data_IF_848762075715
#
_entry.id   IF_848762075715
#
_cell.length_a   1.000
_cell.length_b   1.000
_cell.length_c   1.000
_cell.angle_alpha   90.00
_cell.angle_beta   90.00
_cell.angle_gamma   90.00
#
_symmetry.space_group_name_H-M   'P 1'
#
loop_
_entity.id
_entity.type
_entity.pdbx_description
1 polymer ?
#
# COMPACT_ATOMS: atom_id res chain seq x y z
N UNK A 1 12.24 14.61 -19.00
CA UNK A 1 11.10 14.33 -18.11
C UNK A 1 10.59 13.16 -18.76
N UNK A 2 10.82 12.57 -19.73
CA UNK A 2 10.27 10.94 -20.38
C UNK A 2 10.62 10.10 -19.17
N UNK A 3 11.70 9.63 -18.41
CA UNK A 3 12.53 8.88 -17.69
C UNK A 3 11.26 8.34 -16.66
N UNK A 4 10.98 10.10 -16.38
CA UNK A 4 10.02 9.82 -15.03
C UNK A 4 8.62 9.33 -15.29
N UNK A 5 8.22 9.30 -16.44
CA UNK A 5 6.62 8.74 -16.84
C UNK A 5 7.24 7.70 -17.83
N UNK A 6 8.15 6.85 -17.70
CA UNK A 6 8.59 5.46 -18.40
C UNK A 6 8.06 4.47 -17.93
N UNK A 7 7.51 3.14 -17.94
CA UNK A 7 7.01 2.10 -17.80
C UNK A 7 8.47 1.17 -17.59
N UNK A 8 9.28 1.44 -17.86
CA UNK A 8 10.82 0.95 -17.62
C UNK A 8 11.65 1.42 -16.79
N UNK A 9 12.66 0.49 -16.08
CA UNK A 9 12.87 0.89 -14.49
C UNK A 9 12.86 1.20 -13.36
N UNK A 10 13.50 1.49 -12.75
CA UNK A 10 12.52 1.71 -11.54
C UNK A 10 11.95 3.70 -11.38
N UNK A 11 10.55 3.01 -11.54
CA UNK A 11 9.70 4.28 -11.76
C UNK A 11 8.22 4.20 -10.93
N UNK A 12 7.67 5.31 -10.23
CA UNK A 12 6.75 5.00 -10.20
C UNK A 12 5.46 4.18 -10.66
N UNK A 13 5.34 4.49 -11.86
CA UNK A 13 4.21 4.11 -12.93
C UNK A 13 4.96 2.26 -12.91
N UNK A 14 5.84 2.27 -12.98
CA UNK A 14 6.28 0.46 -12.86
C UNK A 14 5.69 -0.19 -11.78
N UNK A 15 5.87 0.68 -10.85
CA UNK A 15 5.31 0.08 -9.20
C UNK A 15 3.24 -0.18 -9.48
N UNK A 16 3.10 0.87 -10.03
CA UNK A 16 1.31 0.55 -10.26
C UNK A 16 1.04 -0.69 -10.52
N UNK A 17 2.02 -0.20 -12.55
CA UNK A 17 1.77 -1.45 -13.26
C UNK A 17 1.64 -2.76 -12.63
N UNK A 18 2.38 -3.36 -11.80
CA UNK A 18 2.83 -4.26 -11.25
C UNK A 18 1.58 -4.86 -10.24
N UNK A 19 1.29 -3.70 -9.37
CA UNK A 19 0.03 -3.96 -8.46
C UNK A 19 -1.16 -4.25 -9.35
N UNK A 20 -1.60 -3.23 -10.47
CA UNK A 20 -2.37 -3.38 -11.53
C UNK A 20 -2.67 -5.12 -11.72
N UNK A 21 -1.40 -5.22 -12.04
CA UNK A 21 -1.06 -6.83 -12.68
C UNK A 21 -2.17 -7.93 -11.93
N UNK A 22 -1.16 -7.60 -10.41
CA UNK A 22 -1.65 -8.49 -9.44
C UNK A 22 -3.26 -8.62 -9.38
N UNK A 23 -3.76 -7.04 -9.02
CA UNK A 23 -5.14 -7.22 -8.84
C UNK A 23 -5.65 -7.97 -9.97
N UNK A 24 -5.44 -7.84 -11.58
CA UNK A 24 -5.79 -8.53 -12.67
C UNK A 24 -5.43 -9.99 -12.62
N UNK A 25 -4.72 -10.23 -11.93
CA UNK A 25 -4.57 -11.67 -11.65
C UNK A 25 -5.44 -12.36 -10.84
N UNK A 26 -5.84 -11.67 -9.92
CA UNK A 26 -6.44 -12.20 -8.42
C UNK A 26 -8.00 -12.28 -8.74
N UNK A 27 -8.09 -11.15 -9.74
CA UNK A 27 -9.71 -11.07 -10.53
C UNK A 27 -9.78 -12.01 -11.21
N UNK A 28 -8.77 -12.64 -12.45
CA UNK A 28 -9.00 -13.75 -13.34
C UNK A 28 -8.85 -14.79 -12.25
N UNK A 29 -8.25 -15.29 -11.14
CA UNK A 29 -8.36 -16.48 -10.40
C UNK A 29 -9.39 -17.14 -10.25
N UNK A 30 -10.66 -15.48 -9.48
CA UNK A 30 -11.76 -15.99 -8.77
C UNK A 30 -11.70 -17.06 -7.26
N UNK A 31 -10.48 -16.98 -6.49
CA UNK A 31 -10.63 -17.69 -5.20
C UNK A 31 -11.19 -16.58 -4.16
N UNK A 32 -11.80 -17.25 -3.09
CA UNK A 32 -12.22 -16.56 -2.42
C UNK A 32 -11.30 -16.67 -0.99
N UNK A 33 -11.01 -16.07 -0.20
CA UNK A 33 -9.73 -15.90 0.70
C UNK A 33 -9.47 -16.81 1.60
N UNK A 34 -10.65 -17.50 1.95
CA UNK A 34 -10.74 -18.97 2.72
C UNK A 34 -9.76 -19.86 1.93
N UNK A 35 -10.03 -20.03 0.63
CA UNK A 35 -9.09 -20.59 -0.10
C UNK A 35 -7.64 -20.60 -0.38
N UNK A 36 -7.56 -19.09 -0.62
CA UNK A 36 -6.13 -18.83 -0.09
C UNK A 36 -5.35 -18.81 1.04
N UNK A 37 -6.26 -18.70 2.13
CA UNK A 37 -5.44 -19.36 3.42
C UNK A 37 -5.68 -20.95 4.06
N UNK A 38 -6.39 -21.31 3.39
CA UNK A 38 -6.32 -23.24 3.02
C UNK A 38 -4.76 -23.68 2.32
N UNK A 39 -4.50 -22.79 1.82
CA UNK A 39 -3.16 -23.07 0.90
C UNK A 39 -1.82 -23.53 1.34
N UNK A 40 -1.45 -24.53 0.82
CA UNK A 40 -0.20 -25.33 1.02
C UNK A 40 1.43 -25.20 0.30
N UNK A 41 1.83 -24.23 0.92
CA UNK A 41 3.02 -23.06 0.44
C UNK A 41 4.10 -24.49 0.79
N UNK A 42 4.19 -25.67 1.18
CA UNK A 42 4.90 -27.08 0.52
C UNK A 42 5.25 -27.13 -0.90
N UNK A 43 4.20 -27.07 -1.72
CA UNK A 43 4.43 -27.28 -3.09
C UNK A 43 4.98 -25.85 -3.88
N UNK A 44 5.47 -25.55 -3.39
CA UNK A 44 6.14 -24.17 -4.10
C UNK A 44 7.84 -24.55 -3.89
N UNK A 45 7.92 -25.27 -5.06
CA UNK A 45 9.38 -25.53 -4.84
C UNK A 45 10.44 -24.66 -5.54
N UNK A 46 9.74 -24.31 -6.93
CA UNK A 46 10.27 -23.58 -7.81
C UNK A 46 11.29 -22.43 -7.42
N UNK A 47 12.05 -22.21 -8.31
CA UNK A 47 13.12 -21.24 -7.66
C UNK A 47 12.57 -19.76 -7.76
N UNK A 48 12.37 -19.68 -8.58
CA UNK A 48 11.41 -18.10 -8.33
C UNK A 48 10.09 -17.82 -7.28
N UNK A 49 9.65 -18.89 -7.04
CA UNK A 49 8.82 -18.98 -5.47
C UNK A 49 9.39 -18.37 -4.38
N UNK A 50 10.64 -19.51 -4.38
CA UNK A 50 11.77 -19.54 -3.05
C UNK A 50 11.90 -18.07 -2.97
N UNK A 51 11.99 -17.39 -4.18
CA UNK A 51 13.13 -16.21 -4.08
C UNK A 51 12.13 -14.79 -4.06
N UNK A 52 11.12 -15.03 -4.29
CA UNK A 52 9.70 -13.83 -3.71
C UNK A 52 9.45 -14.19 -2.45
N UNK A 53 9.39 -15.55 -2.07
CA UNK A 53 9.08 -15.76 -0.77
C UNK A 53 9.75 -15.13 0.15
N UNK A 54 11.56 -15.07 -0.08
CA UNK A 54 12.57 -14.54 0.84
C UNK A 54 12.26 -13.01 0.61
N UNK A 55 11.92 -12.45 -0.67
CA UNK A 55 11.19 -10.95 -0.97
C UNK A 55 10.39 -10.70 0.55
N UNK A 56 9.14 -11.17 0.34
CA UNK A 56 8.19 -11.06 1.28
C UNK A 56 8.75 -11.08 2.51
N UNK A 57 9.52 -12.32 2.89
CA UNK A 57 10.28 -12.91 4.16
C UNK A 57 10.62 -11.37 4.80
N UNK A 58 11.36 -10.83 4.53
CA UNK A 58 12.21 -9.79 4.44
C UNK A 58 11.59 -8.38 4.99
N UNK A 59 10.52 -8.21 4.43
CA UNK A 59 9.13 -7.16 4.38
C UNK A 59 9.64 -6.39 5.82
N UNK A 60 9.18 -7.36 7.30
CA UNK A 60 9.00 -6.60 8.38
C UNK A 60 10.37 -6.01 8.78
N UNK A 61 11.96 -6.96 8.30
CA UNK A 61 12.80 -6.22 8.74
C UNK A 61 13.13 -4.85 7.84
N UNK A 62 12.76 -4.32 6.61
CA UNK A 62 12.64 -3.15 6.02
C UNK A 62 11.61 -2.07 6.76
N UNK A 63 10.73 -2.46 6.40
CA UNK A 63 9.93 -1.57 7.91
C UNK A 63 10.69 -0.84 8.92
N UNK A 64 10.86 -2.06 9.73
CA UNK A 64 11.72 -1.82 11.16
C UNK A 64 12.80 -0.57 11.01
N UNK A 65 13.58 -1.14 10.13
CA UNK A 65 14.92 -0.63 9.42
C UNK A 65 14.21 0.94 9.24
N UNK A 66 13.50 1.08 8.30
CA UNK A 66 12.84 2.00 7.76
C UNK A 66 12.19 3.00 9.04
N UNK A 67 11.79 2.45 9.80
CA UNK A 67 10.73 3.45 11.02
C UNK A 67 12.02 4.10 11.78
N UNK A 68 13.24 3.06 11.85
CA UNK A 68 14.40 3.88 12.77
C UNK A 68 15.66 4.46 12.17
N UNK A 69 15.52 4.29 10.94
CA UNK A 69 16.46 5.56 10.07
C UNK A 69 15.72 6.65 9.52
N UNK A 70 14.03 6.38 9.84
CA UNK A 70 13.29 7.43 8.88
C UNK A 70 13.62 7.74 7.60
N UNK A 71 14.19 6.83 6.88
CA UNK A 71 14.63 7.09 5.37
C UNK A 71 13.96 6.20 4.21
N UNK A 72 12.76 6.70 3.81
CA UNK A 72 11.57 6.25 3.26
C UNK A 72 12.40 5.74 1.84
N UNK A 73 13.37 6.20 1.05
CA UNK A 73 14.29 5.44 0.45
C UNK A 73 14.18 3.65 0.02
N UNK A 74 14.50 3.16 1.45
CA UNK A 74 14.53 2.41 2.38
C UNK A 74 13.49 0.98 1.44
N UNK A 75 12.56 1.32 2.33
CA UNK A 75 11.21 1.31 1.10
C UNK A 75 10.81 0.82 -0.41
N UNK A 76 11.45 2.14 -0.61
CA UNK A 76 11.26 2.57 -2.00
C UNK A 76 12.36 1.35 -2.89
N UNK A 77 13.51 1.25 -2.28
CA UNK A 77 14.30 -0.24 -3.31
C UNK A 77 13.68 -1.19 -3.39
N UNK A 78 13.16 -1.42 -2.05
CA UNK A 78 13.11 -2.88 -1.79
C UNK A 78 11.31 -2.86 -2.78
N UNK A 79 10.88 -2.26 -2.86
CA UNK A 79 9.85 -2.50 -3.70
C UNK A 79 9.89 -2.66 -5.05
N UNK A 80 10.93 -1.84 -5.78
CA UNK A 80 11.79 -2.45 -7.12
C UNK A 80 11.68 -3.30 -7.07
N UNK A 81 12.69 -3.45 -6.14
CA UNK A 81 13.55 -5.17 -5.95
C UNK A 81 12.30 -6.54 -6.36
N UNK A 82 11.55 -6.42 -5.24
CA UNK A 82 9.99 -6.91 -5.30
C UNK A 82 9.29 -6.91 -6.74
N UNK A 83 9.23 -5.60 -7.35
CA UNK A 83 8.55 -5.41 -8.34
C UNK A 83 9.49 -6.63 -9.74
N UNK A 84 10.33 -6.30 -9.57
CA UNK A 84 11.30 -7.44 -10.98
C UNK A 84 11.52 -8.97 -10.62
N UNK A 85 10.87 -9.26 -8.95
CA UNK A 85 11.16 -10.86 -8.83
C UNK A 85 9.86 -11.19 -9.21
N UNK A 86 8.77 -10.22 -8.84
CA UNK A 86 7.60 -10.33 -9.37
C UNK A 86 7.22 -10.75 -10.64
N UNK A 87 8.10 -9.65 -11.65
CA UNK A 87 7.93 -9.79 -13.50
C UNK A 87 8.82 -10.85 -13.63
N UNK A 88 9.59 -11.44 -13.04
CA UNK A 88 10.66 -13.18 -13.49
C UNK A 88 9.83 -14.23 -13.22
N UNK A 89 8.58 -13.94 -12.14
CA UNK A 89 7.83 -15.02 -11.52
C UNK A 89 7.16 -15.16 -12.48
N UNK A 90 6.41 -14.47 -13.34
CA UNK A 90 5.10 -14.03 -14.05
C UNK A 90 5.25 -15.40 -15.26
N UNK A 91 6.75 -15.64 -16.12
CA UNK A 91 6.66 -16.21 -16.96
C UNK A 91 6.44 -17.86 -16.51
N UNK A 92 7.01 -18.01 -14.92
CA UNK A 92 7.42 -19.25 -14.83
C UNK A 92 6.35 -19.83 -13.63
N UNK A 93 5.79 -19.14 -13.08
CA UNK A 93 4.59 -19.18 -12.30
C UNK A 93 3.15 -19.10 -12.72
N UNK A 94 3.11 -19.97 -13.63
CA UNK A 94 1.59 -20.21 -14.34
C UNK A 94 0.39 -20.46 -13.58
N UNK A 95 -0.52 -19.62 -13.07
CA UNK A 95 -1.91 -19.72 -12.47
C UNK A 95 -2.83 -20.46 -13.15
N UNK A 96 -3.11 -20.09 -14.31
CA UNK A 96 -4.08 -20.90 -14.68
C UNK A 96 -3.98 -21.81 -15.91
N UNK A 97 -4.79 -22.60 -15.14
CA UNK A 97 -4.35 -24.24 -15.98
C UNK A 97 -3.02 -25.10 -15.17
N UNK A 98 -2.88 -24.70 -13.80
CA UNK A 98 -1.73 -25.29 -12.75
C UNK A 98 -3.03 -26.09 -12.66
N UNK A 99 -2.70 -27.18 -11.43
CA UNK A 99 -3.83 -28.34 -10.96
C UNK A 99 -3.85 -27.16 -9.55
N UNK A 100 -5.10 -27.45 -8.81
CA UNK A 100 -6.16 -26.95 -7.76
C UNK A 100 -5.55 -26.57 -6.90
N UNK A 101 -4.41 -27.42 -6.36
CA UNK A 101 -3.83 -27.46 -5.30
C UNK A 101 -2.39 -26.45 -5.43
N UNK A 102 -1.49 -26.31 -6.64
CA UNK A 102 -0.46 -25.25 -7.35
C UNK A 102 -1.27 -24.15 -7.20
N UNK A 103 -2.45 -23.95 -7.68
CA UNK A 103 -2.96 -22.90 -8.12
C UNK A 103 -3.00 -22.31 -6.90
N UNK A 104 -3.74 -22.76 -5.89
CA UNK A 104 -4.43 -22.44 -4.76
C UNK A 104 -2.58 -21.46 -4.04
N UNK A 105 -2.02 -22.56 -4.29
CA UNK A 105 -0.12 -22.10 -3.51
C UNK A 105 0.45 -20.45 -4.03
N UNK A 106 0.22 -20.89 -5.07
CA UNK A 106 0.84 -19.74 -6.17
C UNK A 106 -0.35 -18.59 -6.08
N UNK A 107 -1.47 -18.57 -5.77
CA UNK A 107 -2.32 -17.36 -5.66
C UNK A 107 -2.32 -16.84 -4.56
N UNK A 108 -1.78 -17.52 -3.74
CA UNK A 108 -1.54 -17.51 -2.28
C UNK A 108 -0.42 -16.45 -1.96
N UNK A 109 0.38 -16.47 -2.91
CA UNK A 109 2.23 -16.48 -2.95
C UNK A 109 1.65 -14.65 -3.51
N UNK A 110 0.95 -14.78 -4.71
CA UNK A 110 0.85 -13.69 -5.20
C UNK A 110 -0.13 -12.46 -4.60
N UNK A 111 -1.31 -13.04 -3.82
CA UNK A 111 -2.22 -11.90 -2.78
C UNK A 111 -1.16 -11.48 -1.59
N UNK A 112 -0.09 -12.13 -0.94
CA UNK A 112 0.46 -12.04 -0.03
C UNK A 112 1.64 -10.49 -0.45
N UNK A 113 1.80 -11.06 -1.96
CA UNK A 113 2.94 -9.91 -2.86
C UNK A 113 2.17 -8.78 -3.04
N UNK A 114 0.75 -8.60 -3.43
CA UNK A 114 0.21 -7.75 -3.28
C UNK A 114 -0.53 -7.06 -2.06
N UNK A 115 -0.56 -7.32 -0.98
CA UNK A 115 -0.25 -6.92 0.04
C UNK A 115 0.72 -6.00 0.51
N UNK A 116 2.13 -6.82 0.59
CA UNK A 116 3.16 -6.04 0.65
C UNK A 116 3.43 -4.74 -0.07
N UNK A 117 2.78 -4.63 -1.82
CA UNK A 117 2.96 -3.85 -2.42
C UNK A 117 2.54 -2.52 -1.99
N UNK A 118 0.95 -3.03 -1.88
CA UNK A 118 0.17 -2.05 -1.62
C UNK A 118 0.11 -1.35 -0.30
N UNK A 119 1.07 -2.27 0.74
CA UNK A 119 1.26 -1.26 2.29
C UNK A 119 2.91 -0.09 1.70
N UNK A 120 3.21 -1.00 0.76
CA UNK A 120 4.49 -0.09 0.68
C UNK A 120 4.48 0.93 -0.29
N UNK A 121 3.18 1.23 -1.31
CA UNK A 121 2.87 1.82 -2.18
C UNK A 121 2.46 3.06 -1.08
N UNK A 122 1.60 2.75 0.02
CA UNK A 122 0.82 3.82 0.98
C UNK A 122 1.88 4.67 1.87
N UNK A 123 2.85 3.89 2.33
CA UNK A 123 3.76 4.35 3.06
C UNK A 123 4.85 5.21 2.43
N UNK A 124 4.56 5.53 1.25
CA UNK A 124 5.38 5.88 0.26
C UNK A 124 4.35 7.20 0.10
N UNK A 125 2.69 7.47 -0.02
CA UNK A 125 2.00 8.45 -0.32
C UNK A 125 1.67 8.35 -1.72
N UNK A 126 2.15 6.91 -2.11
CA UNK A 126 1.23 6.76 -3.22
C UNK A 126 -0.08 5.43 -3.55
N UNK A 127 -0.98 6.36 -3.81
CA UNK A 127 -2.28 5.70 -4.00
C UNK A 127 -2.51 4.19 -5.34
N UNK A 128 -2.59 3.55 -4.45
CA UNK A 128 -2.15 1.96 -5.51
C UNK A 128 -3.29 1.62 -6.34
N UNK A 129 -3.42 2.00 -7.67
CA UNK A 129 -4.37 1.56 -8.67
C UNK A 129 -4.64 0.10 -9.24
N UNK A 130 -6.11 -0.06 -9.13
CA UNK A 130 -6.65 -1.86 -9.11
C UNK A 130 -6.73 -2.01 -10.63
N UNK A 131 -6.87 -1.02 -11.76
CA UNK A 131 -6.71 -1.17 -13.11
C UNK A 131 -6.09 0.03 -13.56
N UNK A 132 -5.56 -0.21 -14.44
CA UNK A 132 -4.69 0.76 -15.16
C UNK A 132 -5.02 1.71 -15.76
N UNK A 133 -6.06 1.20 -16.82
CA UNK A 133 -7.06 2.15 -18.15
C UNK A 133 -8.13 2.81 -17.04
N UNK A 134 -7.83 2.83 -15.54
CA UNK A 134 -8.53 4.30 -15.14
C UNK A 134 -7.75 5.48 -14.68
N UNK A 135 -6.16 5.42 -15.05
CA UNK A 135 -5.33 6.29 -15.15
C UNK A 135 -5.69 7.46 -16.18
N UNK A 136 -6.30 7.83 -16.69
CA UNK A 136 -6.79 8.31 -17.80
C UNK A 136 -8.24 9.41 -17.05
N UNK A 137 -8.04 9.86 -15.78
CA UNK A 137 -7.80 11.31 -15.73
C UNK A 137 -6.91 12.15 -14.31
N UNK A 138 -7.15 13.03 -15.00
CA UNK A 138 -5.89 14.16 -14.80
C UNK A 138 -6.35 14.18 -13.27
N UNK A 139 -4.83 13.90 -12.66
CA UNK A 139 -4.47 14.73 -11.63
C UNK A 139 -4.94 15.54 -10.22
N UNK A 140 -6.15 14.47 -10.12
CA UNK A 140 -6.98 15.00 -8.85
C UNK A 140 -6.96 13.43 -8.41
N UNK A 141 -6.53 13.42 -6.96
CA UNK A 141 -7.15 12.70 -5.87
C UNK A 141 -8.51 12.73 -5.97
N UNK A 142 -9.28 11.81 -6.34
CA UNK A 142 -10.92 12.23 -5.63
C UNK A 142 -10.41 12.31 -4.20
N UNK A 143 -11.66 13.79 -3.91
CA UNK A 143 -11.71 14.39 -2.11
C UNK A 143 -11.62 13.35 -1.51
N UNK A 144 -10.59 13.61 -0.56
CA UNK A 144 -11.06 12.70 0.74
C UNK A 144 -12.24 12.51 0.96
N UNK A 145 -13.01 11.29 1.25
CA UNK A 145 -14.66 11.46 2.03
C UNK A 145 -14.21 12.56 2.89
N UNK A 146 -15.22 13.70 2.98
CA UNK A 146 -15.00 14.44 4.06
C UNK A 146 -15.04 14.07 5.38
N UNK A 147 -14.17 14.43 5.99
CA UNK A 147 -13.85 13.57 7.71
C UNK A 147 -14.77 14.49 8.09
N UNK A 148 -16.19 13.73 8.58
CA UNK A 148 -17.16 14.23 8.76
C UNK A 148 -16.79 14.45 10.82
N UNK A 149 -16.35 15.79 11.01
CA UNK A 149 -16.44 15.73 12.06
C UNK A 149 -16.93 15.22 13.53
N UNK A 150 -17.15 14.58 14.01
CA UNK A 150 -18.08 13.86 15.12
C UNK A 150 -18.59 14.44 16.12
N UNK A 151 -17.58 15.84 16.25
CA UNK A 151 -17.93 17.07 17.09
C UNK A 151 -18.89 18.00 17.28
N UNK A 152 -19.57 17.57 15.93
CA UNK A 152 -20.81 18.60 15.37
C UNK A 152 -22.13 18.26 15.42
N UNK A 153 -22.42 16.75 16.14
CA UNK A 153 -23.27 16.58 16.73
C UNK A 153 -23.58 16.58 18.32
N UNK A 154 -23.51 17.66 18.48
CA UNK A 154 -23.70 17.50 20.03
C UNK A 154 -25.32 17.81 19.82
N UNK A 155 -26.06 16.89 20.80
CA UNK A 155 -27.79 17.34 21.04
C UNK A 155 -27.51 18.45 22.34
N UNK A 156 -28.18 19.65 22.12
CA UNK A 156 -28.37 20.98 22.38
C UNK A 156 -28.39 20.54 23.98
N UNK A 157 -27.56 20.28 25.02
CA UNK A 157 -27.72 20.38 26.23
C UNK A 157 -27.89 21.56 27.14
N UNK A 158 -29.27 22.26 27.42
CA UNK A 158 -29.18 23.51 28.14
C UNK A 158 -28.08 23.78 29.24
N UNK A 159 -26.99 23.82 29.02
CA UNK A 159 -26.39 24.13 30.26
C UNK A 159 -26.83 25.60 31.21
N UNK A 160 -27.85 25.31 31.96
CA UNK A 160 -27.83 26.42 33.02
C UNK A 160 -26.39 26.46 33.80
N UNK A 161 -25.64 27.51 33.24
CA UNK A 161 -24.24 27.76 34.41
C UNK A 161 -24.30 29.27 33.90
N UNK A 162 -24.76 29.69 34.77
CA UNK A 162 -24.26 31.53 35.15
C UNK A 162 -23.03 31.52 36.01
N UNK A 163 -21.81 32.05 35.07
CA UNK A 163 -20.60 33.03 35.93
C UNK A 163 -19.96 33.93 34.99
N UNK A 164 -19.91 34.99 35.18
CA UNK A 164 -18.93 35.76 35.32
C UNK A 164 -17.63 35.74 34.37
N UNK A 165 -17.71 36.45 33.46
CA UNK A 165 -17.16 37.51 32.85
C UNK A 165 -15.78 37.61 33.40
N UNK A 166 -14.43 37.39 32.76
CA UNK A 166 -13.07 38.25 33.25
C UNK A 166 -12.37 37.99 31.77
N UNK A 167 -12.61 39.37 31.43
CA UNK A 167 -11.58 39.76 30.33
C UNK A 167 -10.31 40.18 30.77
N UNK A 168 -9.17 39.41 30.41
CA UNK A 168 -7.87 39.08 30.33
C UNK A 168 -7.08 40.42 28.81
N UNK A 169 -7.55 41.33 29.45
CA UNK A 169 -6.40 42.38 28.23
C UNK A 169 -5.60 43.02 29.19
N UNK A 170 -4.30 42.83 28.35
CA UNK A 170 -3.06 43.50 29.60
C UNK A 170 -2.03 43.49 28.44
N UNK A 171 -1.34 44.85 28.15
CA UNK A 171 -0.47 45.12 27.17
C UNK A 171 1.03 45.20 27.81
N UNK A 172 1.61 44.38 27.11
CA UNK A 172 3.44 44.14 26.86
C UNK A 172 3.70 46.24 26.86
N UNK A 173 4.33 46.37 28.26
CA UNK A 173 5.14 47.06 28.17
C UNK A 173 6.61 46.83 28.17
N UNK A 174 7.49 47.31 26.77
CA UNK A 174 9.09 47.54 26.48
C UNK A 174 9.41 48.22 27.95
N UNK A 175 10.20 47.87 28.73
CA UNK A 175 11.08 48.87 29.25
C UNK A 175 12.72 47.81 29.10
N UNK A 176 13.63 49.23 28.56
CA UNK A 176 14.70 49.08 28.00
C UNK A 176 16.06 48.79 29.93
N UNK A 177 16.69 48.04 30.13
CA UNK A 177 17.94 48.52 30.62
C UNK A 177 19.00 47.53 30.66
#
# INVERSE_FOLDING_TARGET
MDRMTSFEGDTGPYLQYAHARLCSITRKAALSDDELLSADFSLLTEEHAVDLIRQLASWPDVFLNTVKTQEPTTVLVYLFKMAHALSSSYDHLQVVGSEEALKRARMALYAAAKQVLWNGMRLLGLSPVDRYGSIVSPFFPPPLPSYRNPLTSCPTIPCHCSVQTHCWSSPLTLSRM
#
